data_IF_445016844855
#
_entry.id   IF_445016844855
#
_cell.length_a   1.000
_cell.length_b   1.000
_cell.length_c   1.000
_cell.angle_alpha   90.00
_cell.angle_beta   90.00
_cell.angle_gamma   90.00
#
_symmetry.space_group_name_H-M   'P 1'
#
loop_
_entity.id
_entity.type
_entity.pdbx_description
1 polymer ?
#
# COMPACT_ATOMS: atom_id res chain seq x y z
N UNK A 1 11.97 85.35 -27.88
CA UNK A 1 12.55 83.78 -27.58
C UNK A 1 11.28 82.74 -26.89
N UNK A 2 10.83 81.83 -27.59
CA UNK A 2 10.25 81.03 -26.54
C UNK A 2 10.70 79.51 -26.55
N UNK A 3 11.20 79.90 -25.17
CA UNK A 3 11.11 78.63 -24.18
C UNK A 3 10.06 77.17 -24.13
N UNK A 4 10.71 75.87 -24.78
CA UNK A 4 9.75 75.01 -24.94
C UNK A 4 10.38 74.23 -23.67
N UNK A 5 9.39 74.04 -22.73
CA UNK A 5 9.54 73.56 -21.69
C UNK A 5 8.66 71.64 -22.15
N UNK A 6 9.76 70.89 -22.12
CA UNK A 6 9.95 69.13 -22.55
C UNK A 6 9.14 68.59 -20.71
N UNK A 7 7.90 68.04 -21.07
CA UNK A 7 7.74 67.48 -20.11
C UNK A 7 7.91 65.85 -20.13
N UNK A 8 9.02 65.39 -19.50
CA UNK A 8 8.85 64.07 -19.59
C UNK A 8 7.90 63.33 -18.64
N UNK A 9 7.30 62.24 -19.31
CA UNK A 9 6.38 61.15 -18.73
C UNK A 9 7.21 60.24 -18.22
N UNK A 10 7.53 59.82 -17.06
CA UNK A 10 7.72 59.04 -16.30
C UNK A 10 6.83 57.96 -16.42
N UNK A 11 6.53 56.78 -16.88
CA UNK A 11 5.55 55.53 -17.22
C UNK A 11 6.54 54.36 -15.89
N UNK A 12 5.82 54.93 -14.77
CA UNK A 12 5.79 53.20 -13.35
C UNK A 12 5.52 52.32 -14.04
N UNK A 13 6.12 51.52 -13.96
CA UNK A 13 5.81 50.11 -14.52
C UNK A 13 5.46 49.13 -13.19
N UNK A 14 4.32 49.11 -12.76
CA UNK A 14 3.83 48.39 -11.57
C UNK A 14 4.37 46.63 -12.17
N UNK A 15 5.16 45.61 -11.39
CA UNK A 15 5.57 44.30 -11.97
C UNK A 15 4.72 43.63 -10.85
N UNK A 16 3.08 43.73 -10.94
CA UNK A 16 2.59 42.85 -10.43
C UNK A 16 3.62 41.66 -10.29
N UNK A 17 4.49 41.06 -9.02
CA UNK A 17 4.79 39.51 -9.18
C UNK A 17 3.23 39.28 -8.46
N UNK A 18 2.83 38.30 -9.47
CA UNK A 18 2.11 37.35 -8.44
C UNK A 18 2.54 35.67 -8.49
N UNK A 19 2.68 35.71 -6.73
CA UNK A 19 3.38 35.04 -6.39
C UNK A 19 2.24 33.96 -6.36
N UNK A 20 1.99 33.11 -7.23
CA UNK A 20 1.32 31.69 -7.68
C UNK A 20 1.58 31.71 -6.37
N UNK A 21 0.31 31.14 -5.23
CA UNK A 21 0.21 30.19 -3.79
C UNK A 21 0.35 28.68 -4.25
N UNK A 22 1.79 27.80 -4.34
CA UNK A 22 1.58 26.65 -4.53
C UNK A 22 0.40 26.21 -3.85
N UNK A 23 -0.58 25.75 -4.27
CA UNK A 23 -1.88 25.14 -3.97
C UNK A 23 -1.01 23.71 -3.18
N UNK A 24 -0.67 23.82 -1.80
CA UNK A 24 -0.32 22.30 -1.04
C UNK A 24 -1.52 21.80 -1.60
N UNK A 25 -1.42 20.44 -2.53
CA UNK A 25 -2.03 19.42 -2.99
C UNK A 25 -2.13 18.37 -2.14
N UNK A 26 -2.99 18.76 -1.20
CA UNK A 26 -3.96 18.38 0.06
C UNK A 26 -4.49 16.99 -1.06
N UNK A 27 -4.66 16.04 -0.68
CA UNK A 27 -4.67 14.43 -0.89
C UNK A 27 -5.70 13.67 0.14
N UNK A 28 -6.75 13.17 0.14
CA UNK A 28 -7.75 12.49 0.84
C UNK A 28 -7.53 10.59 0.46
N UNK A 29 -7.28 9.99 1.33
CA UNK A 29 -7.17 8.96 0.63
C UNK A 29 -7.93 8.21 2.01
N UNK A 30 -9.20 7.14 1.38
CA UNK A 30 -9.22 6.26 2.18
C UNK A 30 -9.16 4.69 2.25
N UNK A 31 -8.90 4.16 2.80
CA UNK A 31 -8.35 3.00 3.16
C UNK A 31 -9.53 1.62 3.80
N UNK A 32 -9.93 1.24 2.88
CA UNK A 32 -10.84 0.13 3.21
C UNK A 32 -10.09 -1.51 2.70
N UNK A 33 -9.69 -2.14 4.10
CA UNK A 33 -9.10 -2.96 4.19
C UNK A 33 -8.40 -3.80 5.03
N UNK A 34 -7.33 -4.30 5.60
CA UNK A 34 -6.65 -5.42 6.47
C UNK A 34 -5.13 -4.77 6.76
N UNK A 35 -4.65 -5.17 7.56
CA UNK A 35 -2.82 -5.70 8.55
C UNK A 35 -2.38 -5.24 6.83
N UNK A 36 -2.49 -5.85 5.50
CA UNK A 36 -1.82 -5.70 4.75
C UNK A 36 -1.93 -3.95 4.04
N UNK A 37 -2.82 -3.36 3.95
CA UNK A 37 -3.16 -2.63 3.53
C UNK A 37 -2.58 -1.44 5.17
N UNK A 38 -2.28 -1.42 6.37
CA UNK A 38 -1.77 -1.07 7.40
C UNK A 38 -0.39 -1.23 6.48
N UNK A 39 0.17 -1.99 6.67
CA UNK A 39 1.42 -2.69 6.46
C UNK A 39 2.18 -1.63 5.20
N UNK A 40 1.46 -1.62 3.67
CA UNK A 40 1.86 -0.97 2.52
C UNK A 40 1.55 0.80 3.21
N UNK A 41 0.84 1.44 3.61
CA UNK A 41 0.66 2.08 4.49
C UNK A 41 1.52 3.31 5.16
N UNK A 42 2.67 2.48 5.79
CA UNK A 42 3.23 2.72 7.03
C UNK A 42 4.28 4.19 6.77
N UNK A 43 4.62 4.16 5.96
CA UNK A 43 6.08 5.13 5.91
C UNK A 43 5.15 6.28 4.49
N UNK A 44 3.69 5.72 4.04
CA UNK A 44 3.04 6.54 2.87
C UNK A 44 2.86 8.45 3.09
N UNK A 45 2.71 8.54 4.57
CA UNK A 45 2.91 10.25 4.99
C UNK A 45 4.54 10.87 5.06
N UNK A 46 5.63 9.99 5.74
CA UNK A 46 6.62 10.66 5.35
C UNK A 46 6.96 10.79 4.02
N UNK A 47 7.08 10.35 3.03
CA UNK A 47 6.83 10.25 1.09
C UNK A 47 5.37 10.80 1.40
N UNK A 48 4.42 11.23 1.11
CA UNK A 48 3.91 12.35 0.52
C UNK A 48 4.53 13.75 1.22
N UNK A 49 5.01 13.82 2.77
CA UNK A 49 5.63 15.17 3.11
C UNK A 49 6.85 15.50 2.14
N UNK A 50 7.19 14.33 2.01
CA UNK A 50 9.27 14.67 1.42
C UNK A 50 8.49 15.20 -0.03
N UNK A 51 7.20 14.63 -0.81
CA UNK A 51 7.23 14.95 -1.83
C UNK A 51 6.45 16.37 -2.13
N UNK A 52 6.52 17.00 -0.62
CA UNK A 52 5.51 18.13 -0.87
C UNK A 52 4.17 18.25 -0.83
N UNK A 53 3.63 17.38 -0.43
CA UNK A 53 1.80 16.51 -0.48
C UNK A 53 1.48 16.56 1.03
N UNK A 54 0.57 17.00 1.22
CA UNK A 54 -0.25 16.92 2.57
C UNK A 54 -1.55 15.73 2.15
N UNK A 55 -1.21 14.77 3.16
CA UNK A 55 -1.95 13.41 3.15
C UNK A 55 -3.02 13.56 4.52
N UNK A 56 -4.37 13.38 3.81
CA UNK A 56 -5.01 13.10 5.01
C UNK A 56 -5.93 11.56 5.20
N UNK A 57 -5.89 10.88 5.80
CA UNK A 57 -5.81 9.32 5.74
C UNK A 57 -7.37 8.98 6.56
N UNK A 58 -8.24 8.58 5.84
CA UNK A 58 -9.59 7.39 6.32
C UNK A 58 -9.04 6.12 6.41
N UNK A 59 -9.40 5.56 7.26
CA UNK A 59 -8.82 4.14 7.99
C UNK A 59 -10.25 2.83 8.18
N UNK A 60 -10.49 2.51 7.48
CA UNK A 60 -11.94 1.04 7.66
C UNK A 60 -10.80 0.05 7.49
N UNK A 61 -10.15 0.03 8.57
CA UNK A 61 -9.35 -1.45 8.37
C UNK A 61 -9.82 -2.12 9.64
N UNK A 62 -9.38 -3.64 9.20
CA UNK A 62 -10.10 -4.97 10.27
C UNK A 62 -8.87 -5.97 10.04
N UNK A 63 -8.75 -6.04 10.70
CA UNK A 63 -7.24 -7.67 11.17
C UNK A 63 -8.12 -8.47 10.01
N UNK A 64 -7.21 -9.46 9.25
CA UNK A 64 -7.75 -10.84 8.36
C UNK A 64 -9.54 -10.46 7.50
N UNK A 65 -9.25 -8.83 7.85
CA UNK A 65 -10.95 -8.38 6.98
C UNK A 65 -11.46 -8.93 5.42
N UNK A 66 -12.32 -9.56 4.70
CA UNK A 66 -12.29 -9.87 3.55
C UNK A 66 -12.92 -8.57 3.03
N UNK A 67 -13.61 -8.84 1.23
CA UNK A 67 -14.12 -7.90 1.11
C UNK A 67 -15.42 -8.60 1.20
N UNK A 68 -15.88 -9.20 1.41
CA UNK A 68 -17.01 -10.26 1.56
C UNK A 68 -17.65 -9.58 3.06
N UNK A 69 -16.47 -9.34 4.18
CA UNK A 69 -16.94 -8.59 5.48
C UNK A 69 -17.01 -7.61 5.54
N UNK A 70 -16.31 -6.90 4.72
CA UNK A 70 -16.33 -5.31 4.61
C UNK A 70 -18.09 -5.15 3.86
N UNK A 71 -18.34 -5.83 3.53
CA UNK A 71 -19.45 -5.60 2.94
C UNK A 71 -20.93 -5.46 3.79
N UNK A 72 -20.33 -6.99 4.11
CA UNK A 72 -21.52 -7.20 5.37
C UNK A 72 -21.65 -6.49 6.65
N UNK A 73 -20.55 -5.83 6.99
CA UNK A 73 -20.51 -4.91 7.94
C UNK A 73 -21.16 -3.36 6.95
N UNK A 74 -21.15 -3.17 6.32
CA UNK A 74 -21.45 -2.13 5.66
C UNK A 74 -22.94 -2.09 5.42
N UNK A 75 -23.71 -3.16 4.86
CA UNK A 75 -24.88 -3.64 4.82
C UNK A 75 -26.03 -3.84 6.03
N UNK A 76 -25.10 -4.30 7.03
CA UNK A 76 -25.57 -3.88 8.47
C UNK A 76 -25.87 -3.03 9.25
N UNK A 77 -24.80 -2.00 8.54
CA UNK A 77 -24.51 -0.84 9.21
C UNK A 77 -23.85 -0.87 10.85
N UNK A 78 -23.34 -1.74 11.05
CA UNK A 78 -22.18 -2.32 12.45
C UNK A 78 -21.44 -0.88 12.44
N UNK A 79 -21.09 -0.47 13.45
CA UNK A 79 -20.23 0.29 13.36
C UNK A 79 -18.85 -0.74 14.31
N UNK A 80 -18.20 -1.47 13.42
CA UNK A 80 -17.13 -2.10 13.64
C UNK A 80 -15.56 -1.31 13.21
N UNK A 81 -16.00 -0.03 13.08
CA UNK A 81 -14.85 0.98 12.61
C UNK A 81 -14.82 1.97 13.86
N UNK A 82 -14.12 1.63 15.06
CA UNK A 82 -13.38 2.66 16.08
C UNK A 82 -15.17 3.40 16.60
N UNK A 83 -16.31 2.60 16.62
CA UNK A 83 -17.48 2.77 17.15
C UNK A 83 -18.19 3.27 15.21
N UNK A 84 -17.80 3.67 14.50
CA UNK A 84 -18.39 4.28 13.22
C UNK A 84 -18.72 2.95 12.13
N UNK A 85 -19.79 2.92 11.09
CA UNK A 85 -20.29 2.06 10.48
C UNK A 85 -19.03 2.36 9.36
N UNK A 86 -18.63 1.40 7.72
CA UNK A 86 -18.33 1.77 6.70
C UNK A 86 -19.16 2.76 6.14
N UNK A 87 -20.26 2.92 5.70
CA UNK A 87 -21.34 4.48 5.51
C UNK A 87 -20.95 5.56 5.89
N UNK A 88 -21.22 5.89 7.45
CA UNK A 88 -20.68 7.18 8.24
C UNK A 88 -19.29 7.51 7.95
N UNK A 89 -17.94 6.63 7.97
CA UNK A 89 -16.89 6.86 7.36
C UNK A 89 -16.19 7.73 5.98
N UNK A 90 -17.63 6.86 5.15
CA UNK A 90 -16.82 7.00 3.71
C UNK A 90 -17.59 8.43 3.65
N UNK A 91 -19.14 8.79 4.20
CA UNK A 91 -19.92 9.74 4.24
C UNK A 91 -19.49 10.57 4.96
N UNK A 92 -17.95 10.88 5.88
CA UNK A 92 -17.65 12.09 6.49
C UNK A 92 -16.86 12.70 5.85
N UNK A 93 -16.80 13.34 4.95
CA UNK A 93 -15.84 14.45 4.02
C UNK A 93 -16.03 14.05 2.92
N UNK A 94 -14.94 14.35 1.76
CA UNK A 94 -14.51 14.18 0.48
C UNK A 94 -13.14 13.16 0.57
N UNK A 95 -13.60 12.44 -0.36
CA UNK A 95 -12.21 11.07 -0.59
C UNK A 95 -12.11 11.66 -1.86
N UNK A 96 -11.29 12.03 -2.32
CA UNK A 96 -10.10 11.73 -3.82
C UNK A 96 -10.10 10.26 -4.47
N UNK A 97 -9.42 9.64 -3.45
CA UNK A 97 -8.87 8.36 -3.69
C UNK A 97 -9.44 7.15 -2.51
N UNK A 98 -10.23 5.97 -3.09
CA UNK A 98 -10.47 4.88 -2.04
C UNK A 98 -9.38 3.97 -2.56
N UNK A 99 -8.90 3.26 -1.56
CA UNK A 99 -8.83 1.65 -1.48
C UNK A 99 -9.51 0.42 -1.58
N UNK A 100 -9.57 -0.49 -2.30
CA UNK A 100 -10.31 -2.05 -1.29
C UNK A 100 -9.40 -2.90 -1.82
N UNK A 101 -9.53 -4.30 -0.73
CA UNK A 101 -8.06 -5.57 -0.59
C UNK A 101 -8.82 -6.62 -0.66
N UNK A 102 -8.70 -7.67 -0.86
CA UNK A 102 -8.95 -8.86 -0.47
C UNK A 102 -8.24 -9.67 0.66
N UNK A 103 -8.75 -10.11 1.73
CA UNK A 103 -7.91 -10.58 3.12
C UNK A 103 -7.14 -11.74 1.54
N UNK A 104 -5.60 -12.10 2.25
CA UNK A 104 -4.71 -12.50 2.30
C UNK A 104 -4.97 -13.69 2.32
N UNK A 105 -5.71 -14.67 2.94
CA UNK A 105 -5.84 -15.99 2.71
C UNK A 105 -6.81 -16.22 1.44
N UNK A 106 -7.56 -15.79 0.66
CA UNK A 106 -8.42 -16.12 -0.07
C UNK A 106 -8.16 -14.92 -1.21
N UNK A 107 -7.11 -13.76 -1.42
CA UNK A 107 -6.74 -13.46 -2.68
C UNK A 107 -6.41 -14.35 -3.71
N UNK A 108 -6.03 -15.67 -3.52
CA UNK A 108 -6.07 -15.79 -4.94
C UNK A 108 -6.91 -17.09 -5.59
N UNK A 109 -8.15 -16.75 -4.92
CA UNK A 109 -9.21 -17.25 -5.57
C UNK A 109 -9.80 -16.14 -6.23
N UNK A 110 -10.43 -16.33 -7.26
CA UNK A 110 -11.09 -15.29 -8.26
C UNK A 110 -12.35 -15.28 -7.58
N UNK A 111 -13.17 -16.34 -7.44
CA UNK A 111 -14.34 -16.38 -6.90
C UNK A 111 -14.74 -15.82 -5.24
N UNK A 112 -13.97 -15.26 -4.88
CA UNK A 112 -14.09 -14.80 -3.64
C UNK A 112 -14.19 -13.05 -3.82
N UNK A 113 -13.99 -12.54 -5.33
CA UNK A 113 -14.27 -10.92 -4.93
C UNK A 113 -15.62 -11.03 -5.47
N UNK A 114 -16.04 -11.57 -6.37
CA UNK A 114 -17.77 -11.56 -6.36
C UNK A 114 -18.72 -12.02 -5.44
N UNK A 115 -19.81 -11.49 -5.33
CA UNK A 115 -20.36 -9.94 -5.82
C UNK A 115 -20.22 -8.76 -4.61
N UNK A 116 -19.14 -9.36 -4.23
CA UNK A 116 -18.51 -8.33 -3.06
C UNK A 116 -17.57 -6.97 -3.22
N UNK A 117 -16.60 -7.22 -3.90
CA UNK A 117 -16.21 -6.22 -4.48
C UNK A 117 -16.76 -4.98 -5.49
N UNK A 118 -17.77 -5.72 -6.33
CA UNK A 118 -18.83 -4.77 -7.18
C UNK A 118 -19.81 -3.89 -6.73
N UNK A 119 -20.44 -4.74 -5.44
CA UNK A 119 -21.02 -3.88 -3.94
C UNK A 119 -20.47 -3.00 -3.29
N UNK A 120 -19.13 -3.45 -3.00
CA UNK A 120 -18.33 -2.21 -2.18
C UNK A 120 -17.91 -0.96 -3.32
N UNK A 121 -17.56 -1.03 -4.33
CA UNK A 121 -17.10 -0.12 -5.61
C UNK A 121 -18.57 0.64 -5.67
N UNK A 122 -19.68 -0.11 -6.13
CA UNK A 122 -21.22 0.60 -6.01
C UNK A 122 -21.62 1.66 -4.86
N UNK A 123 -21.68 1.12 -3.84
CA UNK A 123 -21.31 1.80 -2.70
C UNK A 123 -19.97 2.95 -2.11
N UNK A 124 -18.44 3.15 -3.12
CA UNK A 124 -17.73 3.86 -3.06
C UNK A 124 -18.42 4.99 -4.35
N UNK A 125 -19.09 4.40 -5.40
CA UNK A 125 -19.22 5.44 -5.79
C UNK A 125 -20.74 6.32 -5.90
N UNK A 126 -21.34 6.34 -5.06
CA UNK A 126 -22.70 6.69 -4.39
C UNK A 126 -22.28 7.31 -3.28
N UNK A 127 -21.28 7.16 -2.35
CA UNK A 127 -20.97 8.14 -1.30
C UNK A 127 -20.43 9.13 -2.13
N UNK A 128 -19.08 8.48 -2.68
CA UNK A 128 -17.72 9.55 -3.13
C UNK A 128 -17.58 9.51 -4.90
N UNK A 129 -18.64 10.07 -5.60
CA UNK A 129 -18.75 9.96 -7.23
C UNK A 129 -17.52 10.62 -7.74
N UNK A 130 -16.71 11.30 -6.64
CA UNK A 130 -15.56 11.91 -7.50
C UNK A 130 -14.42 11.16 -7.16
N UNK A 131 -14.25 9.96 -6.52
CA UNK A 131 -12.97 9.63 -5.94
C UNK A 131 -12.43 8.19 -6.92
N UNK A 132 -11.27 8.14 -7.15
CA UNK A 132 -10.76 7.02 -7.97
C UNK A 132 -10.46 5.87 -6.65
N UNK A 133 -11.17 4.91 -7.58
CA UNK A 133 -10.64 3.40 -7.01
C UNK A 133 -9.87 2.97 -7.12
N UNK A 134 -9.42 2.09 -6.18
CA UNK A 134 -7.89 1.09 -6.52
C UNK A 134 -8.27 0.10 -5.61
N UNK A 135 -7.58 -0.97 -6.62
CA UNK A 135 -7.10 -2.19 -5.96
C UNK A 135 -6.10 -2.98 -5.35
N UNK A 136 -5.93 -2.56 -3.90
CA UNK A 136 -4.49 -3.15 -3.73
C UNK A 136 -4.39 -4.66 -4.15
N UNK A 137 -3.30 -4.78 -4.99
CA UNK A 137 -3.13 -6.81 -4.65
C UNK A 137 -1.89 -6.54 -4.03
N UNK A 138 -2.44 -7.60 -3.12
CA UNK A 138 -1.24 -7.73 -2.09
C UNK A 138 0.32 -8.94 -2.58
N UNK A 139 0.89 -9.04 -1.23
CA UNK A 139 2.23 -9.93 -1.82
C UNK A 139 1.89 -11.54 -0.90
N UNK A 140 2.86 -12.10 -1.51
CA UNK A 140 2.84 -13.34 -1.14
C UNK A 140 3.58 -13.38 0.15
N UNK A 141 2.94 -14.90 0.72
CA UNK A 141 3.34 -15.36 1.80
C UNK A 141 4.93 -15.53 1.83
N UNK A 142 5.82 -15.32 2.82
CA UNK A 142 7.27 -15.84 2.97
C UNK A 142 7.70 -17.33 2.45
N UNK A 143 8.51 -17.62 1.28
CA UNK A 143 8.81 -18.25 1.02
C UNK A 143 9.05 -20.01 1.76
N UNK A 144 9.42 -19.55 3.06
CA UNK A 144 9.14 -20.99 4.11
C UNK A 144 7.68 -20.87 4.82
N UNK A 145 6.76 -20.10 4.23
CA UNK A 145 5.57 -20.37 4.75
C UNK A 145 5.47 -21.92 5.35
N UNK A 146 4.30 -22.21 6.26
CA UNK A 146 3.96 -23.77 6.31
C UNK A 146 2.92 -24.17 5.85
N UNK A 147 1.96 -23.00 5.44
CA UNK A 147 1.11 -22.84 4.29
C UNK A 147 0.91 -21.55 3.94
N UNK A 148 -0.31 -21.64 2.59
CA UNK A 148 -0.12 -20.56 1.50
C UNK A 148 -1.35 -20.30 1.26
N UNK A 149 -1.91 -19.10 1.07
CA UNK A 149 -3.23 -18.47 0.57
C UNK A 149 -3.71 -19.51 -0.25
N UNK A 150 -4.95 -19.38 -0.67
CA UNK A 150 -6.13 -20.49 -1.32
C UNK A 150 -6.06 -19.76 -2.54
N UNK A 151 -6.54 -20.63 -3.69
CA UNK A 151 -6.26 -20.46 -5.00
C UNK A 151 -7.77 -20.96 -5.76
N UNK A 152 -8.13 -21.70 -5.21
CA UNK A 152 -9.51 -22.37 -5.43
C UNK A 152 -10.36 -23.20 -4.42
N UNK A 153 -11.76 -22.33 -3.96
CA UNK A 153 -12.08 -23.32 -3.08
C UNK A 153 -10.54 -23.52 -1.60
N UNK A 154 -11.05 -24.89 -1.10
CA UNK A 154 -10.01 -25.32 -0.12
C UNK A 154 -8.38 -25.21 -0.66
N UNK A 155 -8.38 -25.35 -2.03
CA UNK A 155 -6.60 -25.42 -2.98
C UNK A 155 -5.86 -24.66 -2.37
N UNK A 156 -4.90 -24.78 -2.19
CA UNK A 156 -3.80 -23.54 -1.64
C UNK A 156 -2.60 -24.05 -2.35
N UNK A 157 -1.94 -22.26 -2.77
CA UNK A 157 -0.76 -22.54 -3.16
C UNK A 157 0.17 -23.46 -2.45
N UNK A 158 0.99 -23.91 -3.28
CA UNK A 158 2.06 -24.72 -3.03
C UNK A 158 2.93 -23.85 -2.38
N UNK A 159 3.28 -22.88 -2.76
CA UNK A 159 4.78 -22.07 -2.35
C UNK A 159 3.96 -20.96 -2.98
N UNK A 160 5.34 -19.99 -2.58
CA UNK A 160 4.63 -18.07 -2.57
C UNK A 160 4.78 -17.61 -4.31
N UNK A 161 5.78 -18.38 -5.22
CA UNK A 161 5.60 -18.31 -6.23
C UNK A 161 3.82 -18.62 -6.86
N UNK A 162 3.90 -19.73 -6.65
CA UNK A 162 2.48 -19.80 -7.07
C UNK A 162 1.11 -18.94 -6.49
N UNK A 163 1.70 -19.05 -5.25
CA UNK A 163 0.55 -17.97 -4.75
C UNK A 163 0.70 -16.52 -5.16
N UNK A 164 1.66 -16.19 -5.62
CA UNK A 164 1.69 -14.77 -6.04
C UNK A 164 1.11 -14.81 -7.46
N UNK A 165 1.30 -15.88 -7.90
CA UNK A 165 0.91 -16.16 -9.65
C UNK A 165 -0.68 -16.47 -9.31
N UNK A 166 -1.49 -16.49 -8.46
CA UNK A 166 -2.30 -16.79 -7.95
C UNK A 166 -3.20 -15.36 -7.71
N UNK A 167 -3.04 -14.71 -7.16
CA UNK A 167 -3.29 -13.52 -6.44
C UNK A 167 -2.89 -12.58 -7.55
N UNK A 168 -1.96 -12.37 -8.30
CA UNK A 168 -1.74 -11.01 -9.37
C UNK A 168 -2.95 -11.44 -10.43
N UNK A 169 -3.16 -12.69 -10.32
CA UNK A 169 -4.30 -13.43 -11.80
C UNK A 169 -6.19 -12.83 -11.26
N UNK A 170 -6.05 -12.99 -10.07
CA UNK A 170 -7.36 -12.72 -9.28
C UNK A 170 -7.52 -11.17 -9.06
N UNK A 171 -6.42 -10.40 -8.73
CA UNK A 171 -6.33 -9.35 -8.96
C UNK A 171 -7.19 -8.82 -9.92
N UNK A 172 -6.09 -9.01 -11.05
CA UNK A 172 -6.25 -8.53 -12.08
C UNK A 172 -7.21 -8.62 -13.20
N UNK A 173 -8.20 -9.78 -12.91
CA UNK A 173 -9.39 -9.91 -13.32
C UNK A 173 -10.27 -9.32 -12.74
N UNK A 174 -10.45 -8.84 -11.21
CA UNK A 174 -11.22 -8.29 -10.33
C UNK A 174 -11.67 -6.65 -11.37
N UNK A 175 -9.78 -6.28 -11.42
CA UNK A 175 -9.72 -4.97 -11.58
C UNK A 175 -10.09 -4.51 -13.12
N UNK A 176 -10.13 -5.21 -13.67
CA UNK A 176 -11.07 -5.42 -15.58
C UNK A 176 -12.05 -5.27 -15.39
N UNK A 177 -12.88 -5.95 -14.35
CA UNK A 177 -14.34 -6.83 -14.64
C UNK A 177 -15.14 -5.28 -13.72
N UNK A 178 -14.12 -4.54 -13.10
CA UNK A 178 -14.59 -3.19 -12.37
C UNK A 178 -14.40 -2.39 -12.49
N UNK A 179 -13.25 -1.95 -13.69
CA UNK A 179 -12.72 -1.01 -13.91
C UNK A 179 -11.82 -0.15 -13.17
N UNK A 180 -11.14 -0.68 -12.21
CA UNK A 180 -10.20 -0.36 -11.41
C UNK A 180 -8.60 -0.33 -11.70
N UNK A 181 -8.06 0.62 -11.11
CA UNK A 181 -6.25 0.62 -11.67
C UNK A 181 -5.77 -0.16 -10.06
N UNK A 182 -4.72 -1.10 -10.08
CA UNK A 182 -3.79 -1.64 -9.61
C UNK A 182 -3.07 -0.90 -9.25
N UNK A 183 -2.84 -1.07 -7.37
CA UNK A 183 -1.84 -1.41 -6.60
C UNK A 183 -1.03 -2.17 -6.98
N UNK A 184 0.41 -2.27 -7.70
CA UNK A 184 0.93 -3.61 -7.20
C UNK A 184 1.77 -3.66 -6.83
N UNK A 185 1.68 -4.22 -5.60
CA UNK A 185 2.60 -3.92 -4.04
C UNK A 185 3.39 -5.85 -4.35
N UNK A 186 2.32 -6.28 -4.43
CA UNK A 186 2.68 -7.63 -4.55
C UNK A 186 3.41 -8.24 -5.63
N UNK A 187 3.53 -7.32 -7.17
CA UNK A 187 4.15 -7.29 -7.96
C UNK A 187 6.39 -6.58 -7.70
N UNK A 188 6.14 -5.92 -6.71
CA UNK A 188 7.28 -5.30 -6.05
C UNK A 188 7.93 -6.11 -5.23
N UNK A 189 7.69 -7.15 -4.27
CA UNK A 189 7.85 -8.04 -3.83
C UNK A 189 8.25 -9.07 -4.25
N UNK A 190 7.47 -9.84 -5.65
CA UNK A 190 7.69 -10.78 -6.06
C UNK A 190 9.26 -10.46 -7.26
N UNK A 191 9.76 -9.14 -7.44
CA UNK A 191 10.67 -8.84 -8.17
C UNK A 191 11.60 -8.62 -7.36
N UNK A 192 11.83 -8.63 -5.76
CA UNK A 192 12.62 -8.68 -4.78
C UNK A 192 13.17 -10.21 -4.34
N UNK A 193 12.23 -10.84 -4.35
CA UNK A 193 12.41 -12.50 -4.21
C UNK A 193 12.79 -13.02 -5.58
N UNK A 194 12.81 -12.43 -6.61
CA UNK A 194 13.32 -13.43 -7.69
C UNK A 194 14.74 -12.60 -8.40
N UNK A 195 15.19 -11.44 -7.14
CA UNK A 195 16.52 -11.34 -7.40
C UNK A 195 17.58 -11.90 -6.66
N UNK A 196 18.62 -12.35 -7.36
CA UNK A 196 19.61 -13.42 -6.54
C UNK A 196 20.32 -12.80 -5.74
N UNK A 197 20.74 -11.49 -5.44
CA UNK A 197 21.30 -10.87 -4.42
C UNK A 197 20.40 -10.81 -3.38
N UNK A 198 18.64 -9.57 -3.63
CA UNK A 198 17.97 -9.75 -2.58
C UNK A 198 16.88 -10.55 -2.16
N UNK A 199 16.61 -11.80 -2.59
CA UNK A 199 15.74 -12.24 -2.23
C UNK A 199 15.87 -13.23 -0.78
N UNK A 200 15.00 -13.63 0.12
CA UNK A 200 15.59 -14.06 1.41
C UNK A 200 15.77 -15.47 1.54
N UNK A 201 17.02 -16.12 1.95
CA UNK A 201 16.89 -17.78 1.96
C UNK A 201 17.02 -18.37 3.38
N UNK A 202 15.98 -19.05 3.69
CA UNK A 202 15.70 -19.70 5.23
C UNK A 202 17.33 -20.16 5.63
N UNK A 203 18.09 -19.90 6.48
CA UNK A 203 18.70 -20.09 7.68
C UNK A 203 18.44 -21.45 7.88
N UNK A 204 19.73 -22.44 7.34
CA UNK A 204 19.46 -24.08 7.34
C UNK A 204 20.63 -24.13 8.28
N UNK A 205 20.94 -23.59 9.46
CA UNK A 205 21.64 -24.08 10.23
C UNK A 205 21.71 -23.83 11.83
N UNK A 206 20.55 -23.00 11.21
CA UNK A 206 19.48 -22.15 12.64
C UNK A 206 18.47 -23.35 12.86
N UNK A 207 18.51 -24.22 14.24
CA UNK A 207 18.31 -25.57 15.10
C UNK A 207 16.99 -24.56 15.56
N UNK A 208 15.53 -24.69 14.46
CA UNK A 208 13.97 -24.51 14.56
C UNK A 208 13.59 -25.85 16.12
N UNK A 209 13.93 -26.72 15.97
CA UNK A 209 13.72 -27.87 17.01
C UNK A 209 13.60 -27.68 18.58
N UNK A 210 15.12 -26.95 18.41
CA UNK A 210 15.11 -26.62 19.49
C UNK A 210 16.11 -25.25 19.70
N UNK A 211 15.14 -24.05 19.61
CA UNK A 211 15.64 -22.72 19.31
C UNK A 211 16.32 -22.46 20.21
N UNK A 212 17.48 -21.64 20.32
CA UNK A 212 18.49 -21.30 21.36
C UNK A 212 17.98 -20.20 22.06
N UNK A 213 17.79 -19.65 22.98
CA UNK A 213 16.76 -18.88 23.87
C UNK A 213 17.59 -17.32 23.31
N UNK A 214 16.53 -16.64 22.66
CA UNK A 214 16.69 -15.31 22.00
C UNK A 214 17.58 -14.69 21.07
N UNK A 215 17.71 -15.94 21.12
CA UNK A 215 18.80 -16.06 19.06
C UNK A 215 17.07 -16.25 18.42
N UNK A 216 17.42 -15.13 17.04
CA UNK A 216 16.91 -15.51 15.69
C UNK A 216 17.75 -16.16 14.63
N UNK A 217 17.24 -17.06 13.80
CA UNK A 217 17.39 -17.50 12.49
C UNK A 217 18.35 -15.98 12.03
N UNK A 218 19.09 -16.50 10.86
CA UNK A 218 19.44 -15.36 9.92
C UNK A 218 18.04 -14.94 8.94
N UNK A 219 17.67 -13.74 8.91
CA UNK A 219 16.21 -12.96 8.23
C UNK A 219 16.78 -12.34 7.55
N UNK A 220 18.19 -12.08 7.03
CA UNK A 220 18.81 -11.09 5.75
C UNK A 220 18.17 -11.28 4.71
N UNK A 221 17.97 -10.10 3.92
CA UNK A 221 16.74 -9.82 3.08
C UNK A 221 15.52 -10.30 2.96
N UNK A 222 14.74 -10.44 3.93
CA UNK A 222 13.57 -11.14 4.07
C UNK A 222 12.47 -9.65 4.44
N UNK A 223 11.65 -9.36 3.28
CA UNK A 223 10.70 -8.15 3.77
C UNK A 223 9.19 -8.74 4.52
N UNK A 224 9.19 -10.16 4.96
CA UNK A 224 8.24 -10.51 6.11
C UNK A 224 8.79 -10.49 7.36
N UNK A 225 7.89 -10.33 8.46
CA UNK A 225 8.28 -10.05 10.03
C UNK A 225 9.14 -11.83 10.03
N UNK A 226 8.85 -12.80 9.94
CA UNK A 226 8.96 -14.39 9.71
C UNK A 226 9.12 -14.60 11.70
N UNK A 227 10.53 -15.26 11.98
CA UNK A 227 10.62 -15.34 13.17
C UNK A 227 10.72 -14.58 14.00
N UNK A 228 10.04 -14.59 15.18
CA UNK A 228 10.34 -13.37 16.43
C UNK A 228 9.76 -13.90 17.75
N UNK A 229 11.01 -13.83 18.76
CA UNK A 229 10.46 -14.15 20.25
C UNK A 229 9.17 -12.89 20.79
N UNK A 230 8.15 -14.41 21.02
CA UNK A 230 6.95 -13.32 21.99
C UNK A 230 7.00 -14.17 23.27
N UNK A 231 6.81 -14.14 24.20
CA UNK A 231 6.51 -14.91 25.14
C UNK A 231 6.98 -15.37 25.71
N UNK A 232 8.98 -15.36 25.45
CA UNK A 232 9.43 -16.71 25.60
C UNK A 232 9.86 -18.04 24.53
N UNK A 233 9.05 -17.46 23.74
CA UNK A 233 8.68 -18.72 22.46
C UNK A 233 8.96 -18.28 20.99
N UNK A 234 9.86 -18.61 20.06
CA UNK A 234 9.90 -18.76 19.25
C UNK A 234 8.35 -18.62 18.30
N UNK A 235 8.06 -17.21 17.40
CA UNK A 235 7.12 -17.29 16.69
C UNK A 235 7.50 -16.92 15.60
N UNK A 236 6.30 -17.48 14.16
CA UNK A 236 6.60 -17.31 12.84
C UNK A 236 5.44 -16.38 12.22
N UNK A 237 5.75 -15.34 12.08
CA UNK A 237 4.66 -14.42 11.27
C UNK A 237 5.59 -14.30 9.54
N UNK A 238 4.96 -15.61 8.51
CA UNK A 238 5.49 -15.26 6.94
C UNK A 238 4.38 -14.39 6.20
N UNK A 239 3.28 -13.43 6.71
CA UNK A 239 2.55 -13.19 6.07
C UNK A 239 2.72 -11.47 6.13
N UNK A 240 3.25 -10.90 7.28
CA UNK A 240 2.95 -9.31 7.60
C UNK A 240 3.83 -9.18 7.28
N UNK A 241 4.35 -7.67 6.68
CA UNK A 241 5.57 -6.95 5.99
C UNK A 241 6.44 -6.69 7.73
N UNK A 242 8.05 -6.57 7.17
CA UNK A 242 8.42 -6.33 8.44
C UNK A 242 8.57 -4.28 7.77
N UNK A 243 10.12 -4.01 8.48
CA UNK A 243 9.97 -2.57 8.62
C UNK A 243 10.67 -2.17 6.52
N UNK A 244 11.22 -3.02 6.15
CA UNK A 244 11.42 -3.24 4.71
C UNK A 244 10.43 -3.37 4.18
N UNK A 245 9.68 -4.50 4.08
CA UNK A 245 8.76 -4.48 3.05
C UNK A 245 7.36 -3.69 3.98
N UNK A 246 7.51 -2.97 4.48
CA UNK A 246 6.47 -1.75 4.50
C UNK A 246 7.17 -0.85 4.25
N UNK A 247 8.21 -0.08 3.62
CA UNK A 247 8.52 0.89 3.12
C UNK A 247 8.54 0.53 1.61
N UNK A 248 8.67 -0.93 1.15
CA UNK A 248 8.66 -1.36 0.04
C UNK A 248 7.20 -1.34 -1.01
N UNK A 249 6.46 -1.44 0.33
CA UNK A 249 4.87 -1.43 -0.05
C UNK A 249 4.32 0.46 0.16
N UNK A 250 5.36 1.20 1.34
CA UNK A 250 4.77 2.41 0.77
C UNK A 250 5.22 3.27 -0.28
N UNK A 251 6.26 2.56 -0.94
CA UNK A 251 7.17 2.99 -2.29
C UNK A 251 6.48 2.64 -3.42
N UNK A 252 5.55 1.68 -3.80
CA UNK A 252 4.79 1.82 -4.39
C UNK A 252 3.42 2.43 -4.24
N UNK A 253 2.58 2.62 -3.36
CA UNK A 253 1.95 3.29 -2.90
C UNK A 253 1.87 4.94 -2.94
N UNK A 254 3.46 5.51 -2.85
CA UNK A 254 3.35 6.99 -3.39
C UNK A 254 3.77 6.92 -4.50
N UNK A 255 3.86 6.49 -5.54
CA UNK A 255 3.97 6.00 -7.09
C UNK A 255 2.91 5.89 -7.64
N UNK A 256 1.81 5.14 -6.77
CA UNK A 256 0.51 4.81 -7.54
C UNK A 256 -0.50 5.79 -7.52
N UNK A 257 -0.59 5.74 -6.16
CA UNK A 257 -1.63 6.72 -5.48
C UNK A 257 -1.20 8.40 -5.71
N UNK A 258 -0.14 8.84 -5.56
CA UNK A 258 0.21 10.29 -5.12
C UNK A 258 0.99 10.60 -6.75
N UNK A 259 1.36 9.68 -7.41
CA UNK A 259 2.06 10.20 -8.65
C UNK A 259 3.40 10.28 -8.17
N UNK A 260 4.13 9.64 -6.96
CA UNK A 260 5.50 10.27 -6.24
C UNK A 260 6.47 10.19 -7.11
N UNK A 261 7.68 11.00 -7.36
CA UNK A 261 8.80 10.27 -7.90
C UNK A 261 9.75 9.62 -7.47
N UNK A 262 9.05 8.44 -7.22
CA UNK A 262 10.44 7.57 -5.92
C UNK A 262 11.33 7.78 -6.65
N UNK A 263 12.42 8.06 -7.46
CA UNK A 263 13.51 7.94 -7.61
C UNK A 263 14.29 9.37 -7.06
N UNK A 264 13.42 10.39 -6.76
CA UNK A 264 14.31 11.22 -6.05
C UNK A 264 14.12 11.17 -4.30
N UNK A 265 13.21 10.31 -3.55
CA UNK A 265 13.07 9.70 -2.55
C UNK A 265 14.09 9.71 -1.89
N UNK A 266 14.70 10.14 -0.40
CA UNK A 266 15.79 10.59 0.46
C UNK A 266 15.49 9.76 1.49
N UNK A 267 13.73 9.95 2.03
CA UNK A 267 13.66 9.07 2.80
C UNK A 267 13.74 7.36 3.01
N UNK A 268 14.31 6.61 4.32
CA UNK A 268 14.11 5.29 4.22
C UNK A 268 14.28 5.57 6.09
N UNK A 269 13.81 4.19 6.41
CA UNK A 269 14.25 3.86 8.17
C UNK A 269 15.51 3.47 7.96
N UNK A 270 15.27 3.86 9.59
CA UNK A 270 16.75 3.19 10.00
C UNK A 270 17.45 1.89 9.44
N UNK A 271 16.54 1.29 9.67
CA UNK A 271 16.56 -0.48 9.35
C UNK A 271 17.02 -0.38 8.42
N UNK A 272 16.65 0.20 7.32
CA UNK A 272 16.53 -0.01 5.70
C UNK A 272 17.99 0.29 5.31
N UNK A 273 19.00 -0.27 4.96
CA UNK A 273 20.09 0.06 4.48
C UNK A 273 20.28 1.02 3.00
N UNK A 274 21.11 1.48 2.89
CA UNK A 274 21.13 2.49 1.73
C UNK A 274 20.82 1.82 0.21
N UNK A 275 22.19 0.24 0.29
CA UNK A 275 21.84 -0.17 -1.16
C UNK A 275 20.25 -1.01 -0.99
N UNK A 276 19.35 -1.20 -0.13
CA UNK A 276 18.54 -1.87 -0.04
C UNK A 276 17.43 -1.37 -0.47
N UNK A 277 17.32 0.12 -0.08
CA UNK A 277 16.13 1.22 -0.20
C UNK A 277 16.33 1.81 -1.62
N UNK A 278 18.00 1.77 -2.32
CA UNK A 278 17.82 1.87 -3.51
C UNK A 278 17.34 1.43 -4.41
N UNK A 279 17.63 -0.19 -4.10
CA UNK A 279 17.22 -1.59 -4.93
C UNK A 279 15.84 -1.23 -5.15
N UNK A 280 14.87 -1.23 -3.78
CA UNK A 280 13.28 -0.77 -4.10
C UNK A 280 13.01 0.44 -4.94
N UNK A 281 13.71 1.80 -4.70
CA UNK A 281 13.53 2.49 -5.72
C UNK A 281 13.50 2.41 -7.30
N UNK A 282 14.47 1.63 -7.31
CA UNK A 282 14.66 0.93 -8.82
C UNK A 282 13.42 -0.43 -9.22
N UNK A 283 13.10 -0.93 -8.60
CA UNK A 283 12.37 -2.19 -8.32
C UNK A 283 10.89 -1.30 -8.84
N UNK A 284 10.17 -0.04 -7.65
CA UNK A 284 9.07 0.24 -8.10
C UNK A 284 9.46 1.63 -8.90
N UNK A 285 10.16 1.53 -9.65
CA UNK A 285 10.03 2.85 -10.82
C UNK A 285 9.78 2.39 -11.71
N UNK A 286 9.88 1.04 -11.93
CA UNK A 286 9.63 -0.03 -13.11
C UNK A 286 8.68 -0.95 -13.74
N UNK A 287 7.64 -0.58 -12.41
CA UNK A 287 6.16 -1.07 -12.13
C UNK A 287 5.61 0.07 -12.70
#
# INVERSE_FOLDING_TARGET
MLSKFRTGLFILLSICITVQAQDDKKIRLFIIGNSFSQNAATFLPQLAEEGGMELELGRAELGGCSLERHWKLAESGEKAYKGKSLREMLADGRWDIVTIQQYSLLSGDPNTYEPYARKLVELIRSLQPGAKIFIHQIWAYRNDAKAFGKIKGDERAKNAEEMHRHVRAAYHKAAAELGLTIIPTGDAFRAMDASRKWHYNKDTTYNFDAPPAGQLPDQTNSLHVGYIWREGKLAFDANHANTAGCYLGSLVWYRTLLGGKVKKVKFKPETVSAPMAKKFRQVVAKL
#
